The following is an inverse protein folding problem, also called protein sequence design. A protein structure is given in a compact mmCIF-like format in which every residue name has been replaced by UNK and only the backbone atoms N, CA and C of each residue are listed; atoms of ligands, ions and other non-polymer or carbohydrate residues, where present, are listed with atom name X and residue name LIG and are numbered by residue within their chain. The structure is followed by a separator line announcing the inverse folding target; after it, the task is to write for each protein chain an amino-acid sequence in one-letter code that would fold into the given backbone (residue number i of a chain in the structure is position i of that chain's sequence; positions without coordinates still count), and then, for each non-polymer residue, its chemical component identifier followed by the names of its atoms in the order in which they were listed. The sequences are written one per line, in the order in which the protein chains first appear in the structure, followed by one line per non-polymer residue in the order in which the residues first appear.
data_IF_651102260827
#
_entry.id   IF_651102260827
#
_cell.length_a   1.000
_cell.length_b   1.000
_cell.length_c   1.000
_cell.angle_alpha   90.00
_cell.angle_beta   90.00
_cell.angle_gamma   90.00
#
_symmetry.space_group_name_H-M   'P 1'
#
loop_
_entity.id
_entity.type
_entity.pdbx_description
1 polymer ?
#
# COMPACT_ATOMS: atom_id res chain seq x y z
N UNK A 1 15.28 -2.65 -0.60
CA UNK A 1 14.00 -2.58 -0.05
C UNK A 1 14.39 -2.44 1.53
N UNK A 2 14.52 -1.18 2.60
CA UNK A 2 14.39 -1.14 3.63
C UNK A 2 14.09 -2.07 4.39
N UNK A 3 14.91 -2.21 5.92
CA UNK A 3 14.49 -3.11 7.12
C UNK A 3 13.03 -2.66 7.19
N UNK A 4 12.58 -1.96 7.24
CA UNK A 4 11.07 -0.85 7.51
C UNK A 4 10.22 -1.54 6.83
N UNK A 5 10.55 -1.57 5.32
CA UNK A 5 9.64 -1.80 4.87
C UNK A 5 9.25 -3.58 4.61
N UNK A 6 10.39 -4.39 4.91
CA UNK A 6 10.33 -5.92 5.12
C UNK A 6 9.46 -5.71 6.21
N UNK A 7 9.49 -5.42 7.47
CA UNK A 7 9.40 -5.65 8.58
C UNK A 7 7.42 -5.40 8.75
N UNK A 8 7.19 -4.21 7.46
CA UNK A 8 5.47 -3.84 7.23
C UNK A 8 4.62 -5.39 6.64
N UNK A 9 5.56 -5.61 5.98
CA UNK A 9 4.98 -6.79 5.21
C UNK A 9 4.79 -7.98 6.24
N UNK A 10 5.96 -8.31 7.17
CA UNK A 10 5.55 -9.29 7.64
C UNK A 10 4.66 -9.06 8.48
N UNK A 11 4.49 -7.95 9.42
CA UNK A 11 3.11 -8.24 9.86
C UNK A 11 1.83 -7.77 8.91
N UNK A 12 1.67 -7.21 8.13
CA UNK A 12 0.60 -7.50 7.22
C UNK A 12 0.06 -9.02 7.02
N UNK A 13 1.02 -9.84 6.77
CA UNK A 13 0.87 -11.22 6.70
C UNK A 13 0.83 -12.09 7.76
N UNK A 14 1.33 -11.26 8.68
CA UNK A 14 0.94 -12.22 9.94
C UNK A 14 -0.40 -12.06 10.53
N UNK A 15 -0.82 -11.04 10.24
CA UNK A 15 -2.63 -10.22 10.28
C UNK A 15 -3.21 -11.23 9.81
N UNK A 16 -3.09 -10.98 8.66
CA UNK A 16 -3.55 -11.90 7.38
C UNK A 16 -3.74 -13.28 7.89
N UNK A 17 -2.75 -14.03 8.18
CA UNK A 17 -3.27 -15.28 8.35
C UNK A 17 -3.90 -15.74 10.03
N UNK A 18 -3.63 -14.52 10.59
CA UNK A 18 -4.65 -14.95 11.68
C UNK A 18 -5.88 -14.36 11.66
N UNK A 19 -6.08 -13.48 10.77
CA UNK A 19 -7.69 -13.85 9.75
C UNK A 19 -8.24 -14.75 9.34
N UNK A 20 -7.17 -15.88 9.03
CA UNK A 20 -7.65 -17.09 8.01
C UNK A 20 -7.76 -16.29 6.40
N UNK A 21 -7.47 -14.92 6.04
CA UNK A 21 -7.03 -14.44 4.84
C UNK A 21 -6.46 -15.41 3.78
N UNK A 22 -7.19 -15.37 2.33
CA UNK A 22 -6.26 -16.53 1.43
C UNK A 22 -5.22 -16.43 0.56
N UNK A 23 -4.40 -17.13 0.32
CA UNK A 23 -2.83 -16.24 0.02
C UNK A 23 -2.91 -15.12 -0.69
N UNK A 24 -4.19 -15.10 -1.82
CA UNK A 24 -4.05 -14.17 -2.42
C UNK A 24 -4.44 -12.70 -2.15
N UNK A 25 -4.81 -12.97 -0.96
CA UNK A 25 -5.86 -11.71 0.16
C UNK A 25 -4.48 -10.76 0.64
N UNK A 26 -3.53 -12.06 1.04
CA UNK A 26 -1.75 -11.54 1.77
C UNK A 26 -1.23 -10.48 0.93
N UNK A 27 -0.76 -9.39 1.30
CA UNK A 27 0.13 -7.96 0.53
C UNK A 27 1.48 -9.05 0.72
N UNK A 28 1.92 -8.67 -0.62
CA UNK A 28 3.47 -9.21 -1.28
C UNK A 28 4.21 -8.08 -0.88
N UNK A 29 4.06 -6.96 -1.22
CA UNK A 29 4.92 -5.83 -1.38
C UNK A 29 4.10 -4.42 -0.86
N UNK A 30 5.02 -3.24 -0.10
CA UNK A 30 4.18 -2.23 0.78
C UNK A 30 5.59 -1.00 -0.33
N UNK A 31 4.86 0.01 -0.42
CA UNK A 31 5.44 1.53 -0.49
C UNK A 31 5.05 2.49 0.53
N UNK A 32 6.29 2.72 1.41
CA UNK A 32 6.30 4.08 2.24
C UNK A 32 6.34 5.30 1.89
N UNK A 33 5.54 6.00 2.16
CA UNK A 33 5.74 7.82 1.91
C UNK A 33 5.69 8.33 3.25
N UNK A 34 6.73 9.11 3.23
CA UNK A 34 6.56 10.19 4.70
C UNK A 34 5.69 11.33 4.40
N UNK A 35 4.93 11.62 3.63
CA UNK A 35 3.73 12.66 3.58
C UNK A 35 2.72 11.53 3.81
N UNK A 36 1.88 12.30 4.87
CA UNK A 36 0.57 12.33 5.02
C UNK A 36 -0.75 12.32 3.75
N UNK A 37 -1.69 11.57 3.21
CA UNK A 37 -2.43 12.38 2.90
C UNK A 37 -3.12 13.40 3.37
N UNK A 38 -3.62 14.15 2.51
CA UNK A 38 -4.48 16.03 3.38
C UNK A 38 -5.49 15.69 2.30
N UNK A 39 -6.72 16.69 2.64
CA UNK A 39 -7.64 16.94 2.07
C UNK A 39 -7.27 18.60 0.99
N UNK A 40 -6.15 18.80 1.26
CA UNK A 40 -5.11 19.88 0.51
C UNK A 40 -4.45 19.71 -0.62
N UNK A 41 -4.13 18.41 -0.65
CA UNK A 41 -3.50 17.64 -1.47
C UNK A 41 -4.34 16.70 -2.61
N UNK A 42 -5.89 17.06 -2.20
CA UNK A 42 -6.99 16.43 -2.91
C UNK A 42 -6.76 14.98 -2.63
N UNK A 43 -6.33 14.53 -2.21
CA UNK A 43 -6.09 12.74 -1.46
C UNK A 43 -6.94 12.41 -1.03
N UNK A 44 -7.55 13.13 -0.09
CA UNK A 44 -8.97 13.00 0.85
C UNK A 44 -9.93 13.51 0.24
N UNK A 45 -10.97 13.10 0.77
CA UNK A 45 -12.57 13.64 0.79
C UNK A 45 -12.26 14.85 1.86
N UNK A 46 -13.71 15.96 1.94
CA UNK A 46 -13.56 16.94 3.27
C UNK A 46 -14.19 15.83 4.68
N UNK A 47 -14.32 14.15 4.16
CA UNK A 47 -15.10 13.20 5.67
C UNK A 47 -13.30 12.46 5.74
N UNK A 48 -12.09 12.89 5.11
CA UNK A 48 -11.06 12.00 5.28
C UNK A 48 -11.38 10.56 4.88
N UNK A 49 -11.82 10.31 3.98
CA UNK A 49 -12.27 9.40 3.12
C UNK A 49 -11.08 9.16 2.03
N UNK A 50 -10.97 8.60 1.74
CA UNK A 50 -9.67 8.16 0.77
C UNK A 50 -10.50 8.15 -0.79
N UNK A 51 -9.89 8.99 -1.59
CA UNK A 51 -9.81 9.44 -3.06
C UNK A 51 -8.92 8.80 -3.67
N UNK A 52 -9.64 7.20 -4.49
CA UNK A 52 -8.85 6.56 -4.77
C UNK A 52 -8.42 6.58 -5.94
N UNK A 53 -9.58 7.14 -6.93
CA UNK A 53 -8.75 7.71 -8.35
C UNK A 53 -7.78 8.39 -7.88
N UNK A 54 -7.93 9.64 -7.77
CA UNK A 54 -6.54 10.29 -7.09
C UNK A 54 -4.86 9.73 -7.03
N UNK A 55 -5.72 9.05 -5.36
CA UNK A 55 -4.23 8.17 -5.18
C UNK A 55 -4.04 7.07 -6.14
N UNK A 56 -4.62 6.10 -6.85
CA UNK A 56 -4.44 5.42 -8.36
C UNK A 56 -3.34 6.52 -9.19
N UNK A 57 -3.49 7.22 -9.57
CA UNK A 57 -3.23 8.59 -10.57
C UNK A 57 -1.52 8.97 -9.76
N UNK A 58 -1.51 9.22 -8.14
CA UNK A 58 -0.20 9.40 -7.87
C UNK A 58 0.65 8.16 -7.71
N UNK A 59 0.42 6.98 -7.52
CA UNK A 59 1.07 6.28 -7.12
C UNK A 59 1.43 5.11 -8.68
N UNK A 60 0.54 5.14 -9.28
CA UNK A 60 0.43 4.75 -10.82
C UNK A 60 2.34 3.84 -11.29
N UNK A 61 3.01 5.13 -10.77
CA UNK A 61 4.57 4.40 -11.34
C UNK A 61 5.28 4.04 -10.25
N UNK A 62 4.57 4.30 -8.85
CA UNK A 62 5.04 3.18 -7.86
C UNK A 62 4.67 1.64 -8.11
N UNK A 63 3.21 1.71 -8.58
CA UNK A 63 2.72 0.46 -8.20
C UNK A 63 3.38 -0.30 -9.68
N UNK A 64 3.30 0.24 -10.61
CA UNK A 64 3.90 -0.65 -11.87
C UNK A 64 5.14 -1.02 -11.62
N UNK A 65 6.43 -0.31 -10.82
CA UNK A 65 7.55 -0.86 -10.59
C UNK A 65 7.53 -1.71 -9.82
N UNK A 66 6.95 -1.50 -8.53
CA UNK A 66 6.55 -2.80 -7.53
C UNK A 66 5.64 -4.02 -8.26
N UNK A 67 4.84 -3.85 -9.47
CA UNK A 67 4.31 -5.31 -9.72
C UNK A 67 5.28 -5.93 -10.99
N UNK A 68 6.35 -5.16 -11.82
CA UNK A 68 7.48 -5.95 -12.24
C UNK A 68 8.76 -6.06 -11.54
N UNK A 69 9.00 -5.55 -10.32
CA UNK A 69 9.46 -6.26 -9.26
C UNK A 69 9.13 -7.30 -8.67
N UNK A 70 7.91 -7.75 -8.67
CA UNK A 70 7.23 -9.18 -7.90
C UNK A 70 7.48 -10.37 -9.13
N UNK A 71 8.15 -11.33 -8.58
CA UNK A 71 8.59 -12.75 -9.13
C UNK A 71 7.53 -13.23 -8.77
N UNK A 72 6.57 -14.81 -9.71
CA UNK A 72 5.90 -15.33 -9.24
C UNK A 72 6.06 -16.30 -8.38
#
# INVERSE_FOLDING_TARGET
MGPEVLWCVQELVAVGKADKLKGYELVKAVHLDAKPWSVDDELLTPTFKLKRPQLQKKYQVVLDAMYSGLKE
#
